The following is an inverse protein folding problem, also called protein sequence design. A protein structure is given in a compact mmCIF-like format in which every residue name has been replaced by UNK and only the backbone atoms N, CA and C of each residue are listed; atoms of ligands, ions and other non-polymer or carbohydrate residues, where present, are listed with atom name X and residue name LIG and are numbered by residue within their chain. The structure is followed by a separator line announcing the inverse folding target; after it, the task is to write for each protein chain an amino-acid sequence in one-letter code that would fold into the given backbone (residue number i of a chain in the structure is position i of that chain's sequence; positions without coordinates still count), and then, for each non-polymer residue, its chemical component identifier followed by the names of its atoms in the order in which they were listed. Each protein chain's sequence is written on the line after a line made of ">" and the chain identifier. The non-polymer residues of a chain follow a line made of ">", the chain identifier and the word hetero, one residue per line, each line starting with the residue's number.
data_IF_026351867093
#
_entry.id   IF_026351867093
#
_cell.length_a   1.000
_cell.length_b   1.000
_cell.length_c   1.000
_cell.angle_alpha   90.00
_cell.angle_beta   90.00
_cell.angle_gamma   90.00
#
_symmetry.space_group_name_H-M   'P 1'
#
loop_
_entity.id
_entity.type
_entity.pdbx_description
1 polymer ?
#
# COMPACT_ATOMS: atom_id res chain seq x y z
N UNK A 1 -28.38 -12.74 43.22
CA UNK A 1 -27.58 -11.63 42.65
C UNK A 1 -26.51 -11.71 41.59
N UNK A 2 -27.09 -10.93 40.49
CA UNK A 2 -26.13 -10.74 39.38
C UNK A 2 -24.71 -10.28 40.02
N UNK A 3 -23.28 -11.09 40.01
CA UNK A 3 -21.82 -10.75 40.23
C UNK A 3 -21.82 -9.28 39.48
N UNK A 4 -21.62 -8.38 40.65
CA UNK A 4 -21.02 -6.87 39.74
C UNK A 4 -20.40 -7.31 38.33
N UNK A 5 -19.16 -7.92 38.58
CA UNK A 5 -18.45 -8.30 37.08
C UNK A 5 -19.25 -8.62 35.84
N UNK A 6 -20.53 -9.06 36.38
CA UNK A 6 -21.54 -9.12 34.86
C UNK A 6 -21.93 -7.88 34.16
N UNK A 7 -22.47 -7.49 35.13
CA UNK A 7 -22.76 -6.28 34.72
C UNK A 7 -21.96 -4.42 34.64
N UNK A 8 -20.95 -5.06 35.28
CA UNK A 8 -19.54 -3.96 34.62
C UNK A 8 -18.78 -4.85 32.99
N UNK A 9 -19.19 -5.80 33.15
CA UNK A 9 -18.82 -6.39 31.96
C UNK A 9 -19.80 -6.14 30.42
N UNK A 10 -20.98 -5.90 31.78
CA UNK A 10 -22.00 -5.16 30.28
C UNK A 10 -22.16 -4.01 29.96
N UNK A 11 -21.72 -2.55 30.97
CA UNK A 11 -21.48 -1.53 30.77
C UNK A 11 -20.22 -1.41 30.04
N UNK A 12 -18.77 -2.52 29.82
CA UNK A 12 -17.65 -2.16 29.41
C UNK A 12 -17.73 -3.15 27.73
N UNK A 13 -19.06 -4.10 27.47
CA UNK A 13 -18.96 -4.61 26.67
C UNK A 13 -19.53 -3.32 25.33
N UNK A 14 -20.14 -1.71 25.76
CA UNK A 14 -20.58 -0.92 25.18
C UNK A 14 -19.24 -0.11 24.32
N UNK A 15 -17.67 -0.49 24.28
CA UNK A 15 -16.56 -0.82 23.78
C UNK A 15 -16.72 0.27 22.66
N UNK A 16 -18.01 0.07 21.66
CA UNK A 16 -18.38 0.94 20.35
C UNK A 16 -19.27 1.95 20.38
N UNK A 17 -19.91 2.57 21.68
CA UNK A 17 -21.14 3.50 21.72
C UNK A 17 -20.94 4.70 21.69
N UNK A 18 -21.33 5.74 20.88
CA UNK A 18 -20.95 6.85 21.22
C UNK A 18 -21.48 7.39 22.36
N UNK A 19 -22.34 6.56 23.14
CA UNK A 19 -22.94 6.35 24.74
C UNK A 19 -22.03 6.70 25.71
N UNK A 20 -20.79 6.48 25.61
CA UNK A 20 -20.22 6.37 26.82
C UNK A 20 -19.79 7.61 27.04
N UNK A 21 -19.90 8.43 26.37
CA UNK A 21 -19.16 10.66 26.59
C UNK A 21 -20.55 10.52 27.10
N UNK A 22 -21.49 10.13 27.24
CA UNK A 22 -23.11 10.53 27.90
C UNK A 22 -23.18 9.94 29.49
N UNK A 23 -22.16 8.77 29.91
CA UNK A 23 -22.60 8.11 30.82
C UNK A 23 -21.00 8.81 31.83
N UNK A 24 -20.15 9.49 31.79
CA UNK A 24 -19.15 10.06 32.30
C UNK A 24 -19.85 11.58 32.73
N UNK A 25 -21.28 12.18 32.16
CA UNK A 25 -22.39 13.00 32.76
C UNK A 25 -23.16 13.28 33.47
N UNK A 26 -23.38 11.41 33.98
CA UNK A 26 -24.46 10.98 34.88
C UNK A 26 -23.63 10.65 35.61
N UNK A 27 -24.98 11.07 37.36
CA UNK A 27 -24.27 10.70 38.41
C UNK A 27 -24.40 9.15 38.88
N UNK A 28 -23.32 8.71 39.22
CA UNK A 28 -22.84 7.31 39.90
C UNK A 28 -24.47 6.53 39.95
N UNK A 29 -24.88 5.56 39.19
CA UNK A 29 -26.58 5.04 39.90
C UNK A 29 -26.24 4.33 41.30
N UNK A 30 -24.59 4.18 41.92
CA UNK A 30 -24.24 3.44 43.05
C UNK A 30 -24.06 4.05 44.00
N UNK A 31 -23.54 5.71 43.30
CA UNK A 31 -23.06 6.77 44.56
C UNK A 31 -21.64 5.97 45.02
N UNK A 32 -21.24 5.08 45.11
CA UNK A 32 -19.95 4.79 45.41
C UNK A 32 -18.80 5.34 45.07
N UNK A 33 -18.74 5.98 43.70
CA UNK A 33 -17.32 6.67 43.18
C UNK A 33 -17.86 7.96 42.96
N UNK A 34 -16.45 9.03 43.50
CA UNK A 34 -16.75 10.02 43.25
C UNK A 34 -16.56 10.33 41.63
N UNK A 35 -16.70 12.00 41.34
CA UNK A 35 -16.68 12.22 39.77
C UNK A 35 -15.32 12.45 39.73
N UNK A 36 -14.55 12.40 40.48
CA UNK A 36 -12.87 12.91 40.56
C UNK A 36 -12.27 11.44 40.12
N UNK A 37 -12.93 10.38 41.00
CA UNK A 37 -12.39 8.94 40.62
C UNK A 37 -12.37 8.70 39.09
N UNK A 38 -14.22 8.40 38.67
CA UNK A 38 -14.89 8.63 37.63
C UNK A 38 -14.01 8.54 36.36
N UNK A 39 -13.38 10.24 36.57
CA UNK A 39 -12.26 11.04 35.28
C UNK A 39 -10.96 10.40 35.63
N UNK A 40 -10.25 10.13 37.05
CA UNK A 40 -9.12 9.35 37.01
C UNK A 40 -9.29 8.02 36.61
N UNK A 41 -10.28 7.17 36.16
CA UNK A 41 -10.28 5.88 35.72
C UNK A 41 -10.67 5.95 33.91
N UNK A 42 -10.90 6.94 33.82
CA UNK A 42 -11.15 7.60 32.63
C UNK A 42 -9.95 7.79 31.32
N UNK A 43 -8.87 8.84 32.66
CA UNK A 43 -7.35 9.55 31.96
C UNK A 43 -7.17 7.85 31.91
N UNK A 44 -6.50 7.25 32.77
CA UNK A 44 -6.14 5.77 32.71
C UNK A 44 -6.42 4.94 31.58
N UNK A 45 -7.41 4.77 31.32
CA UNK A 45 -7.91 4.14 30.27
C UNK A 45 -7.57 4.67 28.77
N UNK A 46 -7.73 6.17 28.51
CA UNK A 46 -7.49 6.99 27.56
C UNK A 46 -6.15 6.68 26.93
N UNK A 47 -5.72 6.75 28.21
CA UNK A 47 -3.91 6.73 28.47
C UNK A 47 -3.66 5.74 27.86
N UNK A 48 -3.68 4.52 28.27
CA UNK A 48 -3.67 2.48 27.66
C UNK A 48 -4.37 2.55 26.73
N UNK A 49 -5.42 2.80 25.96
CA UNK A 49 -5.96 2.68 24.16
C UNK A 49 -4.72 3.67 23.44
N UNK A 50 -4.58 4.86 23.90
CA UNK A 50 -3.84 5.29 23.03
C UNK A 50 -2.45 4.87 22.77
N UNK A 51 -1.91 4.33 23.90
CA UNK A 51 -0.60 3.66 24.22
C UNK A 51 -0.38 2.16 23.12
N UNK A 52 -2.30 1.28 23.48
CA UNK A 52 -1.84 0.59 22.32
C UNK A 52 -1.62 0.62 20.88
N UNK A 53 -2.51 1.84 20.95
CA UNK A 53 -2.85 2.37 19.69
C UNK A 53 -1.72 2.67 19.07
N UNK A 54 -0.69 2.99 19.51
CA UNK A 54 0.64 3.49 19.41
C UNK A 54 1.33 2.69 19.28
N UNK A 55 0.91 1.37 20.04
CA UNK A 55 2.34 0.12 19.48
C UNK A 55 1.67 -0.40 18.33
N UNK A 56 0.23 -0.75 18.11
CA UNK A 56 -0.41 -1.03 17.02
C UNK A 56 0.13 -0.29 15.72
N UNK A 57 0.47 0.59 15.56
CA UNK A 57 0.68 1.74 14.24
C UNK A 57 1.83 1.47 14.14
N UNK A 58 2.63 1.59 15.11
CA UNK A 58 4.32 0.92 15.25
C UNK A 58 5.08 -0.24 14.57
N UNK A 59 4.07 -1.27 15.26
CA UNK A 59 3.97 -2.80 14.84
C UNK A 59 3.75 -2.92 13.03
N UNK A 60 2.76 -2.21 12.75
CA UNK A 60 2.20 -2.30 11.26
C UNK A 60 3.53 -1.15 10.53
N UNK A 61 4.30 -0.09 10.84
CA UNK A 61 5.12 0.39 10.36
C UNK A 61 6.43 -0.96 10.09
N UNK A 62 6.61 -1.18 11.52
CA UNK A 62 7.29 -1.77 11.13
C UNK A 62 7.99 -3.04 10.36
N UNK A 63 6.32 -4.02 10.31
CA UNK A 63 6.59 -4.80 9.45
C UNK A 63 6.01 -4.07 7.89
N UNK A 64 5.46 -3.32 7.55
CA UNK A 64 5.37 -2.43 6.19
C UNK A 64 7.02 -2.11 5.54
N UNK A 65 7.49 -1.46 6.62
CA UNK A 65 9.05 -1.08 6.50
C UNK A 65 9.78 -2.79 6.03
N UNK A 66 9.72 -4.02 6.86
CA UNK A 66 10.32 -5.33 6.35
C UNK A 66 9.46 -5.62 5.21
N UNK A 67 8.64 -5.81 4.60
CA UNK A 67 7.88 -6.13 3.81
C UNK A 67 8.84 -5.01 2.35
N UNK A 68 8.55 -3.77 2.36
CA UNK A 68 9.48 -3.22 1.52
C UNK A 68 10.87 -3.64 1.25
N UNK A 69 11.32 -3.28 2.46
CA UNK A 69 12.98 -4.00 2.26
C UNK A 69 13.22 -5.64 1.20
N UNK A 70 12.26 -6.37 1.89
CA UNK A 70 11.86 -7.69 0.93
C UNK A 70 11.95 -7.43 -0.65
N UNK A 71 10.85 -6.52 -0.55
CA UNK A 71 10.39 -6.23 -2.05
C UNK A 71 11.54 -5.41 -2.58
N UNK A 72 12.63 -4.70 -2.44
CA UNK A 72 13.77 -4.40 -3.03
C UNK A 72 14.38 -5.23 -3.32
N UNK A 73 14.84 -6.39 -2.09
CA UNK A 73 15.29 -7.08 -2.51
C UNK A 73 14.78 -8.05 -3.85
N UNK A 74 14.06 -8.40 -3.59
CA UNK A 74 12.98 -9.37 -4.78
C UNK A 74 13.59 -8.80 -6.33
N UNK A 75 13.12 -7.48 -5.70
CA UNK A 75 13.47 -6.90 -7.04
C UNK A 75 14.65 -7.17 -7.85
N UNK A 76 15.75 -6.95 -7.17
CA UNK A 76 17.19 -7.20 -7.68
C UNK A 76 17.22 -8.36 -8.07
N UNK A 77 16.78 -9.54 -7.62
CA UNK A 77 16.94 -10.25 -8.00
C UNK A 77 16.16 -10.68 -9.33
N UNK A 78 14.90 -10.24 -9.16
CA UNK A 78 14.15 -10.58 -10.87
C UNK A 78 14.92 -9.79 -11.64
N UNK A 79 15.40 -7.98 -11.40
CA UNK A 79 16.36 -7.48 -12.38
C UNK A 79 17.46 -8.83 -13.15
N UNK A 80 17.90 -9.59 -12.74
CA UNK A 80 19.15 -10.60 -12.80
C UNK A 80 18.40 -11.69 -13.54
N UNK A 81 16.98 -11.95 -13.42
CA UNK A 81 16.51 -12.73 -14.43
C UNK A 81 15.69 -13.86 -13.28
N UNK A 82 16.00 -14.17 -11.68
CA UNK A 82 15.07 -14.50 -11.33
C UNK A 82 13.55 -15.08 -11.47
N UNK A 83 13.07 -15.78 -11.22
CA UNK A 83 11.17 -16.14 -11.38
C UNK A 83 10.69 -15.56 -10.13
N UNK A 84 11.30 -15.07 -9.37
CA UNK A 84 10.21 -14.48 -7.99
C UNK A 84 9.93 -13.07 -8.64
N UNK A 85 8.76 -12.72 -8.27
CA UNK A 85 8.09 -11.74 -8.62
C UNK A 85 8.12 -10.45 -7.23
N UNK A 86 8.73 -9.25 -7.44
CA UNK A 86 8.71 -8.44 -5.86
C UNK A 86 7.25 -8.14 -6.22
N UNK A 87 6.63 -7.40 -4.57
CA UNK A 87 5.76 -7.14 -4.63
C UNK A 87 5.44 -5.67 -4.78
N UNK A 88 4.71 -5.62 -5.94
CA UNK A 88 4.85 -4.06 -6.72
C UNK A 88 4.09 -2.96 -5.50
N UNK A 89 3.07 -3.40 -4.71
CA UNK A 89 3.03 -2.25 -3.98
C UNK A 89 3.99 -1.62 -3.42
N UNK A 90 5.06 -2.84 -2.67
CA UNK A 90 5.90 -1.70 -1.76
C UNK A 90 7.29 -0.96 -3.00
N UNK A 91 7.19 -1.18 -4.17
CA UNK A 91 7.93 -0.39 -5.06
C UNK A 91 7.59 1.10 -4.84
N UNK A 92 8.71 1.93 -5.37
CA UNK A 92 8.77 2.88 -5.44
C UNK A 92 8.03 3.33 -7.38
N UNK A 93 8.25 2.93 -8.13
CA UNK A 93 7.82 2.98 -9.51
C UNK A 93 7.88 1.72 -10.18
N UNK A 94 6.95 1.20 -11.56
CA UNK A 94 6.73 0.15 -11.82
C UNK A 94 8.47 -0.21 -12.84
N UNK A 95 9.23 -1.40 -12.66
CA UNK A 95 10.15 -1.34 -13.03
C UNK A 95 9.70 -2.36 -13.97
N UNK A 96 10.98 -2.56 -15.34
CA UNK A 96 10.83 -3.31 -16.36
C UNK A 96 11.80 -4.10 -16.07
N UNK A 97 12.03 -5.43 -16.96
CA UNK A 97 12.96 -6.21 -17.51
C UNK A 97 13.31 -6.97 -18.98
N UNK A 98 14.13 -7.29 -19.55
CA UNK A 98 14.17 -8.36 -20.51
C UNK A 98 14.69 -9.60 -20.08
N UNK A 99 13.56 -10.58 -20.49
CA UNK A 99 13.65 -11.51 -20.59
C UNK A 99 14.03 -12.91 -21.19
N UNK A 100 14.66 -13.38 -22.29
CA UNK A 100 14.26 -13.85 -23.38
C UNK A 100 14.19 -12.80 -24.74
N UNK A 101 12.92 -13.29 -25.01
CA UNK A 101 12.28 -12.33 -26.03
C UNK A 101 10.98 -11.65 -25.53
N UNK A 102 10.52 -11.46 -24.56
CA UNK A 102 9.31 -10.69 -23.87
C UNK A 102 10.04 -9.60 -23.00
N UNK A 103 9.44 -8.32 -22.78
CA UNK A 103 9.54 -7.37 -21.75
C UNK A 103 8.91 -7.68 -20.39
N UNK A 104 9.52 -7.52 -19.46
CA UNK A 104 8.38 -7.97 -18.63
C UNK A 104 8.14 -6.61 -17.43
N UNK A 105 7.15 -6.42 -16.69
CA UNK A 105 6.80 -5.39 -15.96
C UNK A 105 6.74 -5.82 -14.12
N UNK A 106 7.05 -5.55 -13.38
CA UNK A 106 6.85 -5.81 -12.09
C UNK A 106 5.23 -5.72 -11.46
N UNK A 107 4.63 -4.95 -12.46
CA UNK A 107 2.97 -5.39 -12.27
C UNK A 107 2.47 -6.54 -13.24
N UNK A 108 2.89 -7.33 -13.51
CA UNK A 108 3.30 -8.65 -13.94
C UNK A 108 2.50 -8.56 -15.53
N UNK A 109 2.57 -7.06 -16.16
CA UNK A 109 2.46 -7.58 -17.98
C UNK A 109 3.66 -7.58 -18.23
N UNK A 110 3.37 -8.61 -19.79
CA UNK A 110 4.39 -9.17 -20.79
C UNK A 110 4.18 -8.75 -21.58
N UNK A 111 5.12 -8.02 -22.71
CA UNK A 111 4.75 -7.79 -24.22
C UNK A 111 6.14 -8.62 -25.02
N UNK A 112 5.58 -8.24 -26.10
CA UNK A 112 7.26 -8.87 -27.14
C UNK A 112 8.45 -8.19 -26.93
N UNK A 113 9.43 -8.10 -27.43
CA UNK A 113 10.32 -7.13 -27.44
C UNK A 113 10.57 -6.28 -28.41
N UNK A 114 9.76 -7.20 -29.41
CA UNK A 114 9.86 -7.21 -31.05
C UNK A 114 8.56 -5.89 -30.75
N UNK A 115 7.85 -5.83 -30.22
CA UNK A 115 6.39 -4.92 -30.23
C UNK A 115 6.77 -3.52 -29.65
N UNK A 116 8.03 -3.92 -28.24
CA UNK A 116 8.35 -2.95 -27.24
C UNK A 116 9.15 -2.13 -28.17
N UNK A 117 10.21 -2.53 -29.35
CA UNK A 117 10.75 -2.15 -29.71
C UNK A 117 10.28 -1.15 -30.79
N UNK A 118 9.11 -1.63 -31.58
CA UNK A 118 8.69 -1.12 -32.79
C UNK A 118 7.86 0.17 -32.31
N UNK A 119 7.22 0.09 -30.97
CA UNK A 119 6.38 1.42 -30.33
C UNK A 119 7.27 2.38 -29.86
N UNK A 120 8.29 1.82 -29.18
CA UNK A 120 9.50 2.90 -29.20
C UNK A 120 10.45 3.50 -30.37
N UNK A 121 10.27 2.99 -30.99
CA UNK A 121 10.74 3.81 -32.43
C UNK A 121 9.90 4.77 -33.07
N UNK A 122 8.27 4.12 -33.10
CA UNK A 122 7.20 5.14 -33.36
C UNK A 122 7.11 6.22 -32.42
N UNK A 123 7.27 5.97 -31.33
CA UNK A 123 7.45 6.83 -29.89
C UNK A 123 8.36 8.15 -30.64
N UNK A 124 9.83 7.77 -30.59
CA UNK A 124 10.64 8.55 -30.71
C UNK A 124 10.41 9.35 -32.30
N UNK A 125 9.82 8.93 -33.03
CA UNK A 125 9.45 9.19 -34.09
C UNK A 125 8.10 10.21 -34.33
N UNK A 126 7.47 11.12 -33.55
CA UNK A 126 6.30 11.15 -33.41
C UNK A 126 5.21 10.29 -33.93
N UNK A 127 4.93 9.12 -34.40
CA UNK A 127 4.15 7.96 -35.14
C UNK A 127 3.49 7.49 -34.07
N UNK A 128 4.12 7.03 -32.80
CA UNK A 128 2.77 6.69 -31.92
C UNK A 128 1.93 8.02 -31.41
N UNK A 129 0.17 7.08 -31.43
CA UNK A 129 -0.51 8.33 -31.13
C UNK A 129 -1.16 7.87 -30.16
N UNK A 130 -1.66 8.25 -29.22
CA UNK A 130 -2.81 8.00 -27.91
C UNK A 130 -3.82 7.35 -28.77
N UNK A 131 -4.27 5.87 -28.18
CA UNK A 131 -5.12 5.20 -28.27
C UNK A 131 -4.62 3.46 -29.39
N UNK A 132 -3.81 3.79 -30.39
CA UNK A 132 -2.51 3.10 -30.95
C UNK A 132 -2.61 1.58 -29.92
N UNK A 133 -2.57 0.62 -30.33
CA UNK A 133 -2.41 -0.94 -29.71
C UNK A 133 -1.27 -1.08 -29.99
N UNK A 134 -0.50 -1.86 -28.74
CA UNK A 134 0.79 -2.62 -28.86
C UNK A 134 0.73 -3.72 -27.65
N UNK A 135 0.49 -4.57 -28.69
CA UNK A 135 0.52 -5.82 -28.64
C UNK A 135 -1.06 -6.35 -27.33
N UNK A 136 -2.20 -5.29 -27.66
CA UNK A 136 -3.23 -5.66 -27.04
C UNK A 136 -3.50 -5.09 -26.02
N UNK A 137 -2.37 -3.73 -25.23
CA UNK A 137 -2.57 -2.74 -24.79
C UNK A 137 -2.67 -1.37 -25.23
N UNK A 138 -3.61 -0.60 -25.05
CA UNK A 138 -3.56 0.71 -25.54
C UNK A 138 -2.90 1.61 -25.02
N UNK A 139 -2.20 2.53 -26.01
CA UNK A 139 -1.61 3.19 -25.61
C UNK A 139 -2.26 4.72 -25.22
N UNK A 140 -1.78 4.88 -23.86
CA UNK A 140 -2.44 6.38 -23.51
C UNK A 140 -1.78 7.57 -23.91
N UNK A 141 -0.75 7.92 -23.80
CA UNK A 141 0.58 8.88 -23.94
C UNK A 141 1.29 8.68 -23.70
N UNK A 142 2.24 9.99 -23.14
CA UNK A 142 2.96 10.13 -22.09
C UNK A 142 2.58 11.36 -21.60
N UNK A 143 2.92 11.40 -20.20
CA UNK A 143 2.69 12.50 -19.56
C UNK A 143 3.22 12.49 -18.44
N UNK A 144 4.22 14.04 -18.31
CA UNK A 144 5.23 14.12 -16.84
C UNK A 144 6.27 13.30 -17.23
N UNK A 145 6.46 12.86 -18.75
CA UNK A 145 8.01 11.42 -18.84
C UNK A 145 7.28 10.23 -18.60
N UNK A 146 6.54 10.02 -17.64
CA UNK A 146 5.60 8.55 -17.83
C UNK A 146 4.53 8.10 -18.89
N UNK A 147 5.04 6.99 -19.66
CA UNK A 147 4.17 6.26 -20.18
C UNK A 147 3.08 5.35 -19.95
N UNK A 148 2.06 5.46 -20.01
CA UNK A 148 0.77 4.77 -20.24
C UNK A 148 0.42 4.09 -21.30
N UNK A 149 0.73 2.75 -20.25
CA UNK A 149 -0.42 1.88 -21.34
C UNK A 149 -1.10 0.78 -20.55
N UNK A 150 -1.93 0.83 -21.04
CA UNK A 150 -3.20 -0.23 -20.34
C UNK A 150 -3.48 0.35 -19.35
N UNK A 151 -3.43 -0.26 -18.21
CA UNK A 151 -3.41 0.13 -16.44
C UNK A 151 -2.21 0.49 -15.85
N UNK A 152 -1.19 0.46 -16.63
CA UNK A 152 0.48 0.45 -16.56
C UNK A 152 0.80 2.01 -16.34
N UNK A 153 1.78 1.82 -16.07
CA UNK A 153 2.42 3.90 -16.00
C UNK A 153 4.05 3.60 -15.46
N UNK A 154 4.55 3.51 -16.78
CA UNK A 154 5.90 2.97 -16.78
C UNK A 154 7.02 4.55 -17.10
N UNK A 155 7.45 4.64 -16.00
CA UNK A 155 8.49 5.61 -16.50
C UNK A 155 9.43 5.63 -17.84
N UNK A 156 9.42 6.95 -18.45
CA UNK A 156 10.19 6.48 -19.74
C UNK A 156 11.87 6.62 -19.39
N UNK A 157 12.40 7.02 -18.10
CA UNK A 157 13.55 6.84 -17.79
C UNK A 157 14.09 5.56 -18.27
N UNK A 158 13.18 4.31 -17.13
CA UNK A 158 12.82 2.86 -17.12
C UNK A 158 13.21 2.37 -18.65
N UNK A 159 12.12 2.56 -19.79
CA UNK A 159 12.42 2.01 -21.33
C UNK A 159 13.53 2.70 -21.80
N UNK A 160 14.13 3.71 -21.91
CA UNK A 160 15.05 3.87 -22.17
C UNK A 160 16.20 3.13 -20.98
N UNK A 161 16.75 2.97 -20.09
CA UNK A 161 17.50 2.22 -19.51
C UNK A 161 17.51 1.00 -20.10
N UNK A 162 16.35 0.47 -20.62
CA UNK A 162 16.59 -1.25 -21.33
C UNK A 162 17.34 -0.99 -22.12
N UNK A 163 17.42 0.13 -23.44
CA UNK A 163 17.45 0.54 -24.70
C UNK A 163 19.33 0.69 -24.52
N UNK A 164 19.43 1.48 -23.62
CA UNK A 164 20.57 2.03 -23.39
C UNK A 164 22.38 0.63 -22.95
N UNK A 165 21.35 -0.30 -22.43
CA UNK A 165 22.10 -1.47 -21.78
C UNK A 165 21.91 -2.79 -22.85
N UNK A 166 22.31 -2.25 -24.16
CA UNK A 166 22.34 -3.45 -25.33
C UNK A 166 23.94 -2.90 -26.31
N UNK A 167 24.41 -1.74 -25.47
CA UNK A 167 26.43 -1.50 -26.18
C UNK A 167 26.82 -2.67 -25.85
#
# INVERSE_FOLDING_TARGET
>A
MVSNAKMYAQYFKMRNNKYYKRLLELPDPSGEHSVEELKLIKDKMDKAEKAEEAKRIRDIRKQDKEKADRADDDLKEWLKGAKKMPNSHYLSQVYIRVKGAVVETTESASISLKSCVVAFLKHKDGKLKQGDNISGFTFGGVHEGIAHIGCHHVPMKEIERLLKGRK
#
